data_IF_931540934485
#
_entry.id   IF_931540934485
#
_cell.length_a   1.000
_cell.length_b   1.000
_cell.length_c   1.000
_cell.angle_alpha   90.00
_cell.angle_beta   90.00
_cell.angle_gamma   90.00
#
_symmetry.space_group_name_H-M   'P 1'
#
loop_
_entity.id
_entity.type
_entity.pdbx_description
1 polymer ?
#
# COMPACT_ATOMS: atom_id res chain seq x y z
N UNK A 1 -17.58 29.96 12.88
CA UNK A 1 -17.24 29.29 11.54
C UNK A 1 -17.18 27.85 11.50
N UNK A 2 -18.18 27.70 10.68
CA UNK A 2 -18.60 25.66 10.50
C UNK A 2 -18.16 25.70 9.56
N UNK A 3 -17.05 24.83 9.63
CA UNK A 3 -16.61 24.41 8.57
C UNK A 3 -17.54 23.20 8.22
N UNK A 4 -17.62 23.04 6.23
CA UNK A 4 -18.53 22.52 5.26
C UNK A 4 -17.78 21.34 5.40
N UNK A 5 -18.55 20.15 5.82
CA UNK A 5 -17.88 18.49 5.93
C UNK A 5 -18.27 18.23 4.29
N UNK A 6 -19.23 18.55 3.56
CA UNK A 6 -19.72 18.11 2.27
C UNK A 6 -19.53 18.42 1.08
N UNK A 7 -17.96 17.93 0.93
CA UNK A 7 -16.86 17.66 0.13
C UNK A 7 -15.46 16.72 -0.14
N UNK A 8 -16.25 15.76 1.12
CA UNK A 8 -15.39 14.27 0.80
C UNK A 8 -15.43 13.93 -0.40
N UNK A 9 -13.76 13.52 -1.17
CA UNK A 9 -13.49 12.82 -2.05
C UNK A 9 -14.35 11.11 -1.40
N UNK A 10 -15.90 11.29 -2.34
CA UNK A 10 -16.55 9.88 -2.04
C UNK A 10 -15.82 8.36 -2.78
N UNK A 11 -14.68 7.61 -2.17
CA UNK A 11 -14.24 6.89 -2.42
C UNK A 11 -15.52 5.38 -1.93
N UNK A 12 -16.39 5.78 -2.77
CA UNK A 12 -17.47 4.34 -2.79
C UNK A 12 -16.98 3.29 -3.25
N UNK A 13 -16.73 2.35 -2.03
CA UNK A 13 -16.75 1.03 -2.36
C UNK A 13 -17.76 0.46 -2.59
N UNK A 14 -18.22 -0.55 -3.12
CA UNK A 14 -19.46 -2.18 -3.26
C UNK A 14 -19.70 -2.20 -1.95
N UNK A 15 -20.51 -1.64 -1.19
CA UNK A 15 -20.81 -1.11 -0.06
C UNK A 15 -22.26 -2.74 -0.50
N UNK A 16 -22.77 -3.21 0.77
CA UNK A 16 -24.02 -3.01 1.28
C UNK A 16 -24.10 -1.76 2.07
N UNK A 17 -24.86 -1.10 0.64
CA UNK A 17 -25.50 0.33 0.60
C UNK A 17 -24.99 1.02 2.05
N UNK A 18 -24.61 2.11 1.41
CA UNK A 18 -24.60 3.86 1.53
C UNK A 18 -25.72 4.24 0.72
N UNK A 19 -26.63 4.87 0.52
CA UNK A 19 -27.59 5.57 -0.11
C UNK A 19 -27.59 6.98 0.28
N UNK A 20 -26.56 7.54 -0.82
CA UNK A 20 -26.81 9.30 -0.89
C UNK A 20 -27.47 9.82 -1.61
N UNK A 21 -28.66 10.73 -1.28
CA UNK A 21 -29.28 11.44 -1.84
C UNK A 21 -29.04 12.97 -2.99
N UNK A 22 -29.39 12.79 -3.77
CA UNK A 22 -28.83 14.04 -4.94
C UNK A 22 -30.28 14.40 -5.26
N UNK A 23 -30.16 16.29 -4.50
CA UNK A 23 -31.03 17.04 -4.85
C UNK A 23 -30.46 18.09 -5.76
N UNK A 24 -31.13 17.81 -7.25
CA UNK A 24 -31.37 18.63 -8.52
C UNK A 24 -32.11 19.35 -8.48
N UNK A 25 -31.71 20.73 -8.38
CA UNK A 25 -32.75 21.62 -8.38
C UNK A 25 -33.09 22.24 -10.15
N UNK A 26 -34.05 21.08 -10.81
CA UNK A 26 -34.62 21.64 -12.31
C UNK A 26 -35.61 22.67 -11.79
N UNK A 27 -35.86 23.37 -12.97
CA UNK A 27 -36.54 24.55 -12.94
C UNK A 27 -38.01 23.76 -12.58
N UNK A 28 -38.73 22.89 -12.83
CA UNK A 28 -40.31 22.84 -12.18
C UNK A 28 -40.03 21.71 -11.40
N UNK A 29 -39.80 22.16 -9.93
CA UNK A 29 -40.56 21.12 -8.95
C UNK A 29 -39.41 20.17 -8.29
N UNK A 30 -38.62 20.43 -7.46
CA UNK A 30 -37.87 19.54 -7.21
C UNK A 30 -38.12 17.75 -6.97
N UNK A 31 -37.08 17.36 -7.64
CA UNK A 31 -37.07 16.10 -8.26
C UNK A 31 -35.72 15.46 -7.23
N UNK A 32 -35.98 14.89 -6.18
CA UNK A 32 -34.72 13.68 -5.48
C UNK A 32 -34.70 12.60 -6.20
N UNK A 33 -33.38 12.48 -7.00
CA UNK A 33 -33.20 11.21 -7.17
C UNK A 33 -32.20 10.35 -6.39
N UNK A 34 -32.30 9.24 -5.82
CA UNK A 34 -31.24 7.95 -5.29
C UNK A 34 -30.14 7.54 -6.04
N UNK A 35 -29.01 7.89 -6.26
CA UNK A 35 -28.09 7.31 -7.57
C UNK A 35 -27.09 6.44 -7.01
N UNK A 36 -27.57 5.25 -6.94
CA UNK A 36 -26.25 4.21 -6.37
C UNK A 36 -25.09 4.09 -7.07
N UNK A 37 -23.67 4.64 -6.42
CA UNK A 37 -22.64 4.62 -6.87
C UNK A 37 -21.77 3.81 -6.27
N UNK A 38 -20.66 2.61 -7.01
CA UNK A 38 -19.99 1.74 -6.82
C UNK A 38 -18.65 1.96 -7.46
N UNK A 39 -17.67 1.78 -6.58
CA UNK A 39 -16.28 1.96 -7.25
C UNK A 39 -15.56 1.15 -6.59
N UNK A 40 -15.44 -0.17 -7.72
CA UNK A 40 -14.05 -1.02 -6.99
C UNK A 40 -13.23 -0.88 -7.04
N UNK A 41 -12.18 -0.57 -6.29
CA UNK A 41 -11.19 0.02 -6.54
C UNK A 41 -9.96 -1.40 -6.79
N UNK A 42 -9.79 -1.69 -8.28
CA UNK A 42 -8.64 -2.60 -8.86
C UNK A 42 -7.42 -1.54 -8.82
N UNK A 43 -6.11 -2.02 -8.34
CA UNK A 43 -4.94 -1.13 -8.16
C UNK A 43 -4.18 -1.49 -9.77
N UNK A 44 -3.91 -0.82 -9.91
CA UNK A 44 -2.85 -1.18 -11.37
C UNK A 44 -1.63 -1.32 -11.34
N UNK A 45 -1.19 -3.03 -11.46
CA UNK A 45 0.93 -3.25 -10.76
C UNK A 45 1.40 -2.41 -11.03
N UNK A 46 1.33 -1.77 -12.07
CA UNK A 46 2.24 -1.10 -12.90
C UNK A 46 2.31 0.25 -12.56
N UNK A 47 1.01 1.04 -12.09
CA UNK A 47 1.10 2.23 -11.45
C UNK A 47 0.28 2.85 -10.34
N UNK A 48 1.57 2.56 -9.13
CA UNK A 48 0.59 3.14 -8.09
C UNK A 48 0.50 5.02 -7.50
N UNK A 49 0.84 5.68 -8.67
CA UNK A 49 1.22 6.97 -8.50
C UNK A 49 -0.29 7.83 -8.20
N UNK A 50 -1.36 7.03 -8.68
CA UNK A 50 -2.82 7.61 -8.68
C UNK A 50 -3.47 7.31 -6.68
N UNK A 51 -2.88 6.27 -6.15
CA UNK A 51 -3.58 5.87 -4.98
C UNK A 51 -2.35 6.24 -4.04
N UNK A 52 -1.30 6.91 -3.63
CA UNK A 52 -0.21 7.76 -3.36
C UNK A 52 -1.26 8.80 -2.47
N UNK A 53 -2.31 9.17 -3.04
CA UNK A 53 -2.64 10.37 -2.13
C UNK A 53 -3.90 9.79 -1.55
N UNK A 54 -4.56 9.24 -2.03
CA UNK A 54 -4.94 8.13 -0.67
C UNK A 54 -4.54 7.40 0.47
N UNK A 55 -3.73 7.14 0.33
CA UNK A 55 -2.89 6.49 1.09
C UNK A 55 -2.24 8.13 1.97
N UNK A 56 -1.89 8.88 1.45
CA UNK A 56 -1.12 10.24 2.52
C UNK A 56 -2.86 10.69 3.39
N UNK A 57 -3.98 10.44 2.44
CA UNK A 57 -5.34 10.88 3.14
C UNK A 57 -5.35 10.08 4.50
N UNK A 58 -5.10 8.87 4.26
CA UNK A 58 -5.73 7.93 5.42
C UNK A 58 -4.83 7.84 6.81
N UNK A 59 -3.58 7.97 5.84
CA UNK A 59 -2.14 8.01 7.00
C UNK A 59 -2.25 9.60 7.55
N UNK A 60 -2.83 10.75 7.35
CA UNK A 60 -3.25 11.99 8.18
C UNK A 60 -4.35 12.10 9.21
N UNK A 61 -5.15 11.08 8.95
CA UNK A 61 -6.41 10.69 9.63
C UNK A 61 -6.08 9.66 11.01
N UNK A 62 -5.19 9.27 10.55
CA UNK A 62 -4.52 7.95 11.47
C UNK A 62 -3.65 8.90 12.45
N UNK A 63 -3.26 9.52 11.75
CA UNK A 63 -2.13 10.74 12.28
C UNK A 63 -2.56 11.61 13.46
N UNK A 64 -3.96 12.00 12.88
CA UNK A 64 -4.80 12.87 13.59
C UNK A 64 -4.81 12.62 15.17
N UNK A 65 -5.47 11.27 15.43
CA UNK A 65 -5.67 10.39 16.27
C UNK A 65 -4.47 9.66 16.92
N UNK A 66 -3.56 10.15 17.14
CA UNK A 66 -2.17 9.64 17.24
C UNK A 66 -1.58 8.17 17.10
N UNK A 67 -2.28 7.59 16.05
CA UNK A 67 -1.59 6.48 15.47
C UNK A 67 -0.20 6.41 14.98
N UNK A 68 1.04 5.39 15.80
CA UNK A 68 2.16 5.47 15.54
C UNK A 68 2.93 5.21 14.21
N UNK A 69 1.98 4.23 13.52
CA UNK A 69 2.36 4.19 12.27
C UNK A 69 2.30 4.89 11.30
N UNK A 70 0.90 5.69 11.61
CA UNK A 70 0.66 6.58 10.49
C UNK A 70 1.44 7.95 10.70
N UNK A 71 2.13 8.12 11.88
CA UNK A 71 3.00 9.36 11.76
C UNK A 71 4.67 9.12 11.17
N UNK A 72 4.67 7.16 11.64
CA UNK A 72 6.03 7.34 11.11
C UNK A 72 5.95 7.10 9.33
N UNK A 73 4.99 6.86 8.75
CA UNK A 73 4.79 7.17 7.45
C UNK A 73 4.91 7.61 6.98
N UNK A 74 4.36 9.11 7.23
CA UNK A 74 3.91 10.95 7.59
C UNK A 74 5.77 11.30 7.20
N UNK A 75 6.50 10.75 8.29
CA UNK A 75 7.42 11.22 8.98
C UNK A 75 8.23 10.87 7.48
N UNK A 76 8.30 9.46 7.11
CA UNK A 76 9.22 9.12 6.11
C UNK A 76 9.01 9.50 4.57
N UNK A 77 7.77 9.98 4.25
CA UNK A 77 7.22 11.12 3.18
C UNK A 77 7.50 12.34 3.49
N UNK A 78 7.80 12.92 4.17
CA UNK A 78 8.29 13.86 4.56
C UNK A 78 10.11 14.07 3.75
N UNK A 79 10.59 13.00 4.24
CA UNK A 79 12.23 12.60 4.49
C UNK A 79 12.77 12.29 2.83
N UNK A 80 11.54 11.75 1.92
CA UNK A 80 11.50 11.54 0.52
C UNK A 80 11.62 12.87 0.18
N UNK A 81 10.35 13.80 0.23
CA UNK A 81 10.31 14.94 -0.39
C UNK A 81 11.65 15.65 -0.15
N UNK A 82 12.21 15.53 0.63
CA UNK A 82 13.74 16.24 0.92
C UNK A 82 15.05 15.68 0.18
N UNK A 83 14.74 14.10 -0.16
CA UNK A 83 15.70 13.16 -0.87
C UNK A 83 15.21 13.73 -2.29
N UNK A 84 14.30 13.86 -2.66
CA UNK A 84 13.48 13.81 -3.96
C UNK A 84 13.97 15.87 -4.68
N UNK A 85 14.16 16.60 -3.56
CA UNK A 85 14.61 18.41 -4.06
C UNK A 85 15.97 18.07 -4.64
N UNK A 86 16.89 17.20 -3.33
CA UNK A 86 18.09 17.36 -3.58
C UNK A 86 18.84 16.66 -5.10
N UNK A 87 17.95 15.43 -5.16
CA UNK A 87 18.23 14.59 -6.92
C UNK A 87 17.66 15.60 -7.95
N UNK A 88 16.55 16.48 -7.85
CA UNK A 88 16.47 17.72 -8.31
C UNK A 88 17.55 18.36 -9.02
N UNK A 89 17.98 18.92 -7.99
CA UNK A 89 19.13 19.81 -7.86
C UNK A 89 20.60 19.11 -8.26
N UNK A 90 20.26 17.63 -9.15
CA UNK A 90 21.93 16.68 -9.35
C UNK A 90 22.73 16.04 -8.27
N UNK A 91 22.26 15.89 -7.39
CA UNK A 91 23.01 15.36 -6.28
C UNK A 91 23.10 13.91 -6.73
N UNK A 92 23.68 13.05 -7.20
CA UNK A 92 24.22 11.69 -7.58
C UNK A 92 23.65 10.82 -6.39
N UNK A 93 23.92 10.88 -4.85
CA UNK A 93 24.01 9.98 -3.88
C UNK A 93 22.13 9.97 -3.89
N UNK A 94 21.78 11.32 -3.71
CA UNK A 94 20.36 11.85 -3.27
C UNK A 94 19.72 10.87 -4.54
N UNK A 95 19.69 11.07 -6.07
CA UNK A 95 19.47 10.19 -6.71
C UNK A 95 19.41 8.57 -7.04
N UNK A 96 20.30 8.27 -6.56
CA UNK A 96 20.07 6.95 -6.39
C UNK A 96 19.60 6.28 -5.18
N UNK A 97 19.54 7.40 -3.80
CA UNK A 97 18.54 6.79 -2.88
C UNK A 97 17.04 7.13 -2.95
N UNK A 98 16.62 8.34 -3.86
CA UNK A 98 15.36 8.69 -4.66
C UNK A 98 14.90 6.85 -5.12
N UNK A 99 16.01 6.33 -6.11
CA UNK A 99 15.18 5.49 -6.84
C UNK A 99 15.34 4.16 -5.69
N UNK A 100 16.19 3.71 -4.39
CA UNK A 100 15.74 2.86 -3.59
C UNK A 100 14.10 3.30 -2.68
N UNK A 101 13.65 4.54 -2.38
CA UNK A 101 12.37 4.99 -2.18
C UNK A 101 11.44 4.46 -2.61
N UNK A 102 11.11 4.98 -4.49
CA UNK A 102 10.71 3.86 -5.01
C UNK A 102 10.72 2.53 -5.32
N UNK A 103 11.58 2.00 -5.67
CA UNK A 103 11.87 0.62 -5.47
C UNK A 103 11.06 -0.18 -3.97
N UNK A 104 11.27 0.43 -2.96
CA UNK A 104 10.46 -0.09 -1.64
C UNK A 104 9.64 0.44 -1.03
N UNK A 105 8.57 1.41 -2.18
CA UNK A 105 7.94 2.39 -1.58
C UNK A 105 7.77 3.24 -0.22
N UNK A 106 9.63 3.33 -0.03
CA UNK A 106 10.28 4.60 0.89
C UNK A 106 9.35 5.45 1.30
N UNK A 107 8.68 6.13 2.12
CA UNK A 107 8.06 7.69 2.17
C UNK A 107 7.19 7.45 0.22
N UNK A 108 7.11 6.89 -0.37
CA UNK A 108 6.89 6.78 -1.50
C UNK A 108 5.42 5.67 -2.01
N UNK A 109 5.38 5.34 -2.99
CA UNK A 109 4.64 4.57 -3.63
C UNK A 109 5.74 3.93 -4.50
N UNK A 110 5.31 2.36 -4.61
CA UNK A 110 5.98 1.34 -4.97
C UNK A 110 6.37 1.50 -6.51
N UNK A 111 7.48 2.34 -7.34
CA UNK A 111 7.27 2.65 -9.33
C UNK A 111 8.67 2.18 -9.31
N UNK A 112 9.28 0.84 -9.59
CA UNK A 112 10.37 0.18 -10.43
C UNK A 112 10.83 1.05 -11.47
N UNK A 113 10.13 1.75 -12.48
CA UNK A 113 10.16 1.97 -13.91
C UNK A 113 11.26 3.59 -13.32
N UNK A 114 10.14 4.44 -12.47
CA UNK A 114 10.55 5.41 -11.91
C UNK A 114 11.89 5.31 -10.76
N UNK A 115 12.24 3.68 -10.28
CA UNK A 115 13.32 3.62 -9.66
C UNK A 115 14.78 3.46 -10.78
N UNK A 116 14.12 2.77 -11.96
CA UNK A 116 14.99 2.43 -12.57
C UNK A 116 15.83 3.91 -13.11
N UNK A 117 14.74 4.55 -13.71
CA UNK A 117 15.43 6.10 -14.36
C UNK A 117 16.06 6.77 -12.82
N UNK A 118 15.89 6.91 -11.71
CA UNK A 118 16.75 7.43 -10.89
C UNK A 118 18.33 6.78 -11.07
N UNK A 119 18.14 5.67 -10.83
CA UNK A 119 19.54 4.78 -11.25
C UNK A 119 20.16 5.05 -12.33
N UNK A 120 19.44 5.29 -13.16
CA UNK A 120 20.51 5.62 -14.96
C UNK A 120 21.10 6.93 -14.74
N UNK A 121 20.02 8.05 -13.78
CA UNK A 121 20.66 9.22 -14.19
C UNK A 121 21.45 9.61 -12.72
N UNK A 122 21.79 8.91 -11.75
CA UNK A 122 22.75 8.53 -10.48
C UNK A 122 24.15 8.13 -11.04
N UNK A 123 23.98 7.50 -12.03
CA UNK A 123 24.87 6.44 -12.79
C UNK A 123 25.41 7.48 -13.76
N UNK A 124 24.54 7.92 -14.64
CA UNK A 124 25.46 9.11 -15.32
C UNK A 124 26.15 10.46 -14.98
N UNK A 125 25.29 10.86 -12.98
CA UNK A 125 26.17 11.55 -12.35
C UNK A 125 27.02 11.07 -12.13
N UNK A 126 27.73 9.70 -12.02
CA UNK A 126 29.12 9.72 -11.05
C UNK A 126 28.95 8.87 -9.69
N UNK A 127 27.56 8.86 -9.53
CA UNK A 127 27.18 8.18 -8.35
C UNK A 127 27.91 6.37 -8.79
N UNK A 128 28.53 6.26 -7.65
CA UNK A 128 29.29 4.55 -7.54
C UNK A 128 28.33 3.30 -7.40
N UNK A 129 27.35 3.94 -6.48
CA UNK A 129 26.29 2.54 -6.03
C UNK A 129 25.39 2.44 -7.30
N UNK A 130 25.17 3.42 -7.93
CA UNK A 130 24.35 3.68 -9.34
C UNK A 130 25.02 2.88 -9.95
N UNK A 131 26.26 3.22 -10.18
CA UNK A 131 27.18 1.77 -11.74
C UNK A 131 27.37 0.96 -11.23
N UNK A 132 27.71 0.04 -9.99
CA UNK A 132 27.48 -0.83 -9.96
C UNK A 132 26.37 -1.81 -9.63
N UNK A 133 25.08 -0.86 -9.85
CA UNK A 133 24.03 -1.36 -10.04
C UNK A 133 23.52 -1.74 -10.96
N UNK A 134 23.65 -0.89 -12.52
CA UNK A 134 24.06 -0.86 -13.94
C UNK A 134 24.57 -2.10 -14.19
N UNK A 135 26.08 -1.94 -13.83
CA UNK A 135 26.92 -2.75 -14.53
C UNK A 135 26.40 -4.26 -13.93
N UNK A 136 26.00 -4.31 -13.02
CA UNK A 136 25.33 -6.09 -12.16
C UNK A 136 24.06 -6.86 -12.83
N UNK A 137 23.36 -5.11 -13.45
CA UNK A 137 21.78 -5.86 -14.50
C UNK A 137 22.17 -5.67 -15.57
N UNK A 138 23.24 -5.17 -16.07
CA UNK A 138 23.62 -5.09 -18.09
C UNK A 138 24.55 -6.15 -18.55
N UNK A 139 23.79 -6.81 -20.27
CA UNK A 139 24.88 -7.72 -20.22
C UNK A 139 25.47 -7.17 -21.14
N UNK A 140 25.95 -5.37 -20.89
CA UNK A 140 27.47 -4.89 -21.82
C UNK A 140 28.44 -4.98 -21.04
N UNK A 141 29.94 -5.30 -22.01
CA UNK A 141 30.57 -4.94 -21.14
C UNK A 141 31.36 -3.48 -20.36
N UNK A 142 30.96 -2.67 -21.30
CA UNK A 142 31.06 -1.06 -21.03
C UNK A 142 29.42 -0.29 -20.46
N UNK A 143 30.05 -0.07 -19.27
CA UNK A 143 28.74 1.28 -18.35
C UNK A 143 27.87 1.63 -19.43
N UNK A 144 28.61 2.67 -20.34
CA UNK A 144 28.34 3.66 -20.93
C UNK A 144 27.17 2.99 -22.07
N UNK A 145 27.65 2.23 -22.85
CA UNK A 145 26.52 1.55 -23.77
C UNK A 145 25.36 0.95 -22.84
N UNK A 146 25.32 0.41 -21.86
CA UNK A 146 23.87 0.11 -20.77
C UNK A 146 23.60 1.66 -20.54
N UNK A 147 23.97 2.93 -20.73
CA UNK A 147 23.68 4.03 -20.18
C UNK A 147 22.73 4.51 -21.50
N UNK A 148 22.82 4.03 -22.62
CA UNK A 148 23.09 4.62 -23.96
C UNK A 148 21.21 3.55 -24.33
N UNK A 149 21.69 2.47 -23.97
CA UNK A 149 20.40 1.33 -24.07
C UNK A 149 18.85 2.02 -23.41
N UNK A 150 17.94 2.55 -24.09
CA UNK A 150 16.14 2.18 -23.64
C UNK A 150 16.25 1.53 -22.88
N UNK A 151 16.10 -0.22 -23.05
CA UNK A 151 16.21 -1.10 -22.54
C UNK A 151 16.71 -1.80 -21.42
N UNK A 152 17.58 -0.99 -21.04
CA UNK A 152 18.40 -1.56 -19.91
C UNK A 152 17.79 -0.76 -18.59
N UNK A 153 17.77 -1.91 -17.77
CA UNK A 153 17.21 -1.86 -16.56
C UNK A 153 17.74 -2.53 -15.76
N UNK A 154 18.15 -1.38 -14.52
CA UNK A 154 18.57 -2.05 -13.09
C UNK A 154 17.92 -1.57 -12.09
N UNK A 155 17.88 -2.59 -11.16
CA UNK A 155 17.62 -2.59 -9.57
C UNK A 155 18.76 -1.96 -8.70
N UNK A 156 18.10 -0.99 -7.22
CA UNK A 156 19.30 -1.25 -6.52
C UNK A 156 19.64 -2.06 -5.62
N UNK A 157 21.25 -2.51 -5.24
CA UNK A 157 21.84 -3.18 -5.08
C UNK A 157 22.19 -3.10 -3.58
N UNK A 158 22.33 -1.87 -3.28
CA UNK A 158 22.33 -1.57 -2.03
C UNK A 158 21.55 -0.61 -1.57
N UNK A 159 21.06 -0.83 -0.11
CA UNK A 159 19.73 -0.42 1.00
C UNK A 159 19.90 0.68 1.93
N UNK A 160 19.70 1.29 2.20
CA UNK A 160 20.05 2.09 3.45
C UNK A 160 19.32 1.29 4.31
N UNK A 161 19.54 1.51 6.20
CA UNK A 161 19.71 0.69 7.09
C UNK A 161 18.29 1.12 7.25
N UNK A 162 17.40 2.29 6.91
CA UNK A 162 16.26 2.98 7.29
C UNK A 162 15.42 2.74 6.23
N UNK A 163 16.10 2.09 5.09
CA UNK A 163 15.09 1.08 4.68
C UNK A 163 14.58 -0.61 4.83
N UNK A 164 16.04 -0.97 5.39
CA UNK A 164 15.55 -2.60 6.12
C UNK A 164 14.54 -2.61 6.93
N UNK A 165 13.27 -3.56 6.93
CA UNK A 165 12.75 -4.01 7.48
C UNK A 165 11.17 -2.98 7.11
N UNK A 166 11.11 -2.06 6.10
CA UNK A 166 10.06 -1.76 5.64
C UNK A 166 9.46 -1.66 4.98
N UNK A 167 9.35 -3.19 4.29
CA UNK A 167 9.04 -4.35 3.49
C UNK A 167 6.86 -4.20 4.06
N UNK A 168 6.32 -3.26 4.32
CA UNK A 168 4.69 -3.10 4.37
C UNK A 168 3.81 -3.54 3.41
N UNK A 169 4.15 -4.33 1.97
CA UNK A 169 3.66 -5.29 1.25
C UNK A 169 3.59 -6.81 1.79
N UNK A 170 4.86 -7.10 2.36
CA UNK A 170 4.74 -8.79 2.71
C UNK A 170 3.71 -8.57 4.08
N UNK A 171 3.32 -7.73 4.24
CA UNK A 171 2.44 -7.89 5.23
C UNK A 171 0.97 -8.07 5.86
N UNK A 172 0.65 -8.19 4.57
CA UNK A 172 -0.59 -8.47 3.48
C UNK A 172 -0.70 -9.40 2.71
N UNK A 173 -0.23 -10.65 2.78
CA UNK A 173 -0.20 -11.79 1.59
C UNK A 173 0.71 -12.68 2.34
N UNK A 174 0.82 -14.02 2.00
CA UNK A 174 1.68 -15.34 2.65
C UNK A 174 2.87 -14.86 2.98
N UNK A 175 3.31 -14.05 4.00
CA UNK A 175 4.73 -14.44 4.57
C UNK A 175 4.74 -16.39 5.07
N UNK A 176 6.26 -16.55 4.87
CA UNK A 176 6.46 -18.17 5.29
C UNK A 176 6.96 -18.02 6.88
N UNK A 177 6.45 -18.61 7.58
CA UNK A 177 7.22 -18.71 9.32
C UNK A 177 8.06 -17.93 9.59
N UNK A 178 9.27 -17.97 8.50
CA UNK A 178 10.49 -17.31 9.04
C UNK A 178 10.77 -15.71 8.37
N UNK A 179 9.70 -15.06 7.99
CA UNK A 179 9.78 -13.52 7.83
C UNK A 179 8.96 -12.92 9.03
N UNK A 180 8.50 -13.62 9.85
CA UNK A 180 7.78 -13.09 10.64
C UNK A 180 8.33 -12.49 11.81
N UNK A 181 9.90 -13.24 11.68
CA UNK A 181 10.69 -12.22 13.66
C UNK A 181 11.12 -11.14 12.98
N UNK A 182 11.52 -11.12 11.69
CA UNK A 182 11.76 -9.84 10.98
C UNK A 182 10.80 -8.53 11.30
N UNK A 183 9.91 -8.75 11.41
CA UNK A 183 8.64 -7.37 10.90
C UNK A 183 8.06 -6.85 11.75
N UNK A 184 8.30 -6.66 13.19
CA UNK A 184 6.88 -6.41 14.19
C UNK A 184 5.65 -7.00 13.61
N UNK A 185 5.64 -8.36 12.77
CA UNK A 185 4.58 -8.84 12.87
C UNK A 185 4.42 -9.91 14.08
N UNK A 186 5.32 -10.56 14.93
CA UNK A 186 4.66 -10.76 15.98
C UNK A 186 4.12 -10.65 17.28
N UNK A 187 4.15 -9.39 17.23
CA UNK A 187 3.81 -8.56 18.07
C UNK A 187 1.94 -8.28 17.49
N UNK A 188 1.87 -7.90 16.26
CA UNK A 188 0.34 -7.98 15.29
C UNK A 188 -0.43 -9.44 15.71
N UNK A 189 0.47 -10.22 15.03
CA UNK A 189 -0.31 -11.41 15.61
C UNK A 189 -0.70 -11.60 16.74
N UNK A 190 0.36 -11.76 17.46
CA UNK A 190 0.05 -12.37 18.86
C UNK A 190 -1.12 -11.78 19.33
N UNK A 191 -1.68 -10.58 19.19
CA UNK A 191 -2.71 -9.90 19.42
C UNK A 191 -4.00 -10.59 18.97
N UNK A 192 -3.83 -10.89 17.60
CA UNK A 192 -4.84 -11.63 17.04
C UNK A 192 -5.35 -13.07 16.96
N UNK A 193 -3.92 -13.49 17.63
CA UNK A 193 -3.92 -15.28 17.20
C UNK A 193 -4.90 -16.04 17.79
N UNK A 194 -5.44 -15.39 19.31
CA UNK A 194 -5.98 -16.07 20.40
C UNK A 194 -7.93 -15.96 20.15
N UNK A 195 -7.92 -15.20 18.88
CA UNK A 195 -9.43 -14.94 18.82
C UNK A 195 -10.34 -15.66 18.30
N UNK A 196 -11.42 -16.04 18.78
CA UNK A 196 -12.62 -16.62 17.97
C UNK A 196 -13.01 -15.99 16.92
N UNK A 197 -13.15 -16.78 15.40
CA UNK A 197 -13.48 -15.85 14.46
C UNK A 197 -15.10 -15.56 14.38
N UNK A 198 -16.27 -16.62 15.02
CA UNK A 198 -17.18 -16.73 15.36
C UNK A 198 -17.80 -15.13 16.03
N UNK A 199 -17.16 -15.29 17.27
CA UNK A 199 -17.49 -14.31 18.30
C UNK A 199 -17.01 -12.86 17.85
N UNK A 200 -16.10 -12.87 16.71
CA UNK A 200 -15.34 -11.56 16.44
C UNK A 200 -15.93 -10.74 15.11
N UNK A 201 -16.57 -12.11 14.31
CA UNK A 201 -17.68 -11.75 13.55
C UNK A 201 -18.94 -11.21 13.79
N UNK A 202 -20.00 -11.58 14.86
CA UNK A 202 -20.72 -11.05 15.45
C UNK A 202 -20.51 -9.46 16.04
N UNK A 203 -19.78 -9.52 16.38
CA UNK A 203 -19.30 -7.98 16.97
C UNK A 203 -18.56 -7.10 15.96
N UNK A 204 -18.10 -7.23 15.10
CA UNK A 204 -17.90 -6.98 13.97
C UNK A 204 -19.09 -6.25 13.02
N UNK A 205 -20.15 -7.15 13.24
CA UNK A 205 -21.43 -6.81 12.53
C UNK A 205 -22.55 -6.04 13.36
N UNK A 206 -22.03 -5.62 14.62
CA UNK A 206 -22.34 -4.69 15.21
C UNK A 206 -21.80 -3.24 15.42
N UNK A 207 -20.96 -3.59 14.49
CA UNK A 207 -20.63 -1.94 14.51
C UNK A 207 -19.46 -1.38 15.03
N UNK A 208 -18.72 -2.49 15.46
CA UNK A 208 -17.42 -2.32 16.94
C UNK A 208 -15.86 -2.21 15.80
N UNK A 209 -15.57 -0.85 16.17
CA UNK A 209 -14.60 -0.48 14.55
C UNK A 209 -13.43 -1.43 15.21
N UNK A 210 -13.48 -1.93 15.86
CA UNK A 210 -11.70 -2.70 16.60
C UNK A 210 -12.20 -3.90 16.65
N UNK A 211 -13.65 -4.22 16.14
CA UNK A 211 -13.70 -5.91 15.93
C UNK A 211 -13.92 -6.15 14.21
N UNK A 212 -14.36 -5.28 13.89
CA UNK A 212 -13.96 -4.92 12.95
C UNK A 212 -12.55 -4.97 11.80
N UNK A 213 -11.59 -4.14 12.42
CA UNK A 213 -10.47 -4.38 12.64
C UNK A 213 -9.71 -5.89 12.91
N UNK A 214 -9.79 -6.27 13.53
CA UNK A 214 -9.77 -8.06 13.64
C UNK A 214 -10.65 -8.65 13.10
N UNK A 215 -11.40 -8.30 12.56
CA UNK A 215 -11.71 -9.74 11.93
C UNK A 215 -11.12 -9.01 10.62
N UNK A 216 -10.93 -8.34 9.82
CA UNK A 216 -9.92 -7.67 8.78
C UNK A 216 -8.89 -8.55 8.99
N UNK A 217 -8.21 -8.60 9.57
CA UNK A 217 -7.21 -9.66 10.35
C UNK A 217 -7.07 -11.01 10.24
N UNK A 218 -7.94 -11.13 10.67
CA UNK A 218 -8.82 -12.61 10.23
C UNK A 218 -9.03 -13.30 9.24
N UNK A 219 -9.18 -12.62 7.93
CA UNK A 219 -9.36 -13.07 6.66
C UNK A 219 -8.15 -12.68 6.18
N UNK A 220 -7.29 -11.52 6.81
CA UNK A 220 -5.90 -10.86 5.84
C UNK A 220 -5.07 -12.61 6.04
N UNK A 221 -5.28 -13.29 7.26
CA UNK A 221 -4.08 -14.51 7.61
C UNK A 221 -4.99 -15.65 7.43
N UNK A 222 -6.41 -16.03 7.30
CA UNK A 222 -7.37 -17.05 6.74
C UNK A 222 -7.09 -18.20 8.16
N UNK A 223 -7.24 -17.25 9.46
CA UNK A 223 -7.39 -18.05 11.08
C UNK A 223 -9.18 -17.89 11.26
N UNK A 224 -9.28 -19.36 11.33
CA UNK A 224 -10.42 -19.64 11.80
C UNK A 224 -11.39 -19.57 10.54
N UNK A 225 -11.06 -19.00 9.30
CA UNK A 225 -11.21 -18.51 7.45
C UNK A 225 -10.57 -18.98 6.99
N UNK A 226 -10.89 -19.13 5.65
CA UNK A 226 -9.99 -19.12 4.26
C UNK A 226 -9.67 -17.74 4.20
N UNK A 227 -8.48 -17.99 4.32
CA UNK A 227 -7.66 -16.05 3.87
C UNK A 227 -8.54 -15.43 2.32
N UNK A 228 -8.98 -14.31 2.74
CA UNK A 228 -9.41 -13.48 1.88
C UNK A 228 -8.79 -11.86 1.64
N UNK A 229 -7.54 -11.97 1.23
CA UNK A 229 -7.35 -10.43 1.09
C UNK A 229 -8.68 -9.16 0.63
N UNK A 230 -9.76 -9.21 -0.03
CA UNK A 230 -10.37 -8.85 -0.38
C UNK A 230 -11.90 -8.46 1.00
N UNK A 231 -11.87 -9.76 1.39
CA UNK A 231 -13.04 -9.65 2.77
C UNK A 231 -12.04 -8.64 3.90
N UNK A 232 -10.78 -8.88 4.04
CA UNK A 232 -9.71 -8.33 4.93
C UNK A 232 -9.77 -6.39 4.55
N UNK A 233 -9.42 -6.08 2.73
CA UNK A 233 -9.93 -5.11 2.91
C UNK A 233 -11.42 -4.27 3.10
N UNK A 234 -12.40 -5.08 3.23
CA UNK A 234 -14.17 -4.74 2.98
C UNK A 234 -13.99 -4.05 4.68
N UNK A 235 -13.32 -5.31 5.93
CA UNK A 235 -13.10 -4.56 7.19
C UNK A 235 -12.37 -3.89 7.77
N UNK A 236 -11.40 -3.65 7.11
CA UNK A 236 -10.22 -2.34 7.24
C UNK A 236 -11.02 -1.03 6.96
N UNK A 237 -11.92 -1.32 6.00
CA UNK A 237 -12.50 -0.04 5.50
C UNK A 237 -13.36 0.03 6.08
N UNK A 238 -14.07 -0.55 6.86
CA UNK A 238 -15.53 -0.02 7.54
C UNK A 238 -14.93 0.31 9.46
N UNK A 239 -13.86 -0.56 9.39
CA UNK A 239 -13.69 0.00 10.78
C UNK A 239 -12.87 1.78 10.32
N UNK A 240 -12.32 1.76 9.49
CA UNK A 240 -11.20 3.11 9.39
C UNK A 240 -12.75 4.21 8.68
N UNK A 241 -13.33 4.08 8.73
CA UNK A 241 -14.72 4.81 8.32
C UNK A 241 -15.38 4.97 9.54
N UNK A 242 -15.10 3.75 10.29
CA UNK A 242 -15.64 4.21 12.05
C UNK A 242 -15.00 4.88 12.57
N UNK A 243 -14.21 5.10 12.35
CA UNK A 243 -12.83 6.32 12.89
C UNK A 243 -11.82 5.59 13.54
N UNK A 244 -11.59 3.91 13.79
CA UNK A 244 -10.77 3.31 14.23
C UNK A 244 -9.50 3.68 13.05
N UNK A 245 -8.17 4.72 14.08
CA UNK A 245 -6.72 4.82 13.47
C UNK A 245 -6.25 3.67 13.37
N UNK A 246 -5.70 2.49 13.86
CA UNK A 246 -5.13 1.48 13.26
C UNK A 246 -5.80 1.31 11.49
N UNK A 247 -7.17 1.05 11.77
CA UNK A 247 -7.77 1.02 10.26
C UNK A 247 -6.92 1.70 9.45
N UNK A 248 -7.43 2.98 9.54
CA UNK A 248 -6.88 4.31 8.87
C UNK A 248 -5.67 4.38 8.53
N UNK A 249 -4.65 3.64 9.45
CA UNK A 249 -3.34 3.85 9.11
C UNK A 249 -2.94 2.32 8.05
N UNK A 250 -3.42 1.30 8.70
CA UNK A 250 -3.67 0.15 7.51
C UNK A 250 -4.21 0.32 5.93
N UNK A 251 -5.30 1.03 5.95
CA UNK A 251 -5.76 1.51 4.89
C UNK A 251 -4.34 2.34 3.76
N UNK A 252 -3.94 3.38 4.76
CA UNK A 252 -3.05 3.73 4.09
C UNK A 252 -1.74 2.91 3.35
N UNK A 253 -1.09 1.67 4.22
CA UNK A 253 -0.45 1.15 3.72
C UNK A 253 -0.67 0.06 2.31
N UNK A 254 -2.45 -0.23 2.66
CA UNK A 254 -3.23 -1.17 1.28
C UNK A 254 -2.78 -0.08 -0.22
N UNK A 255 -3.35 1.30 0.16
CA UNK A 255 -3.28 1.98 -1.07
C UNK A 255 -1.66 2.36 -1.22
N UNK A 256 -0.94 2.49 -0.49
CA UNK A 256 0.90 2.55 -0.82
C UNK A 256 1.58 1.35 -1.84
N UNK A 257 0.80 0.52 -1.37
CA UNK A 257 1.52 -0.82 -1.69
C UNK A 257 0.73 -1.58 -2.74
N UNK A 258 -0.51 -1.01 -3.06
CA UNK A 258 -1.39 -1.50 -3.92
C UNK A 258 -2.07 -2.80 -4.07
N UNK A 259 -2.20 -3.13 -2.53
CA UNK A 259 -2.36 -4.23 -2.22
C UNK A 259 -4.33 -4.28 -1.68
N UNK A 260 -4.90 -4.89 -3.21
CA UNK A 260 -6.22 -5.68 -3.24
C UNK A 260 -6.25 -6.68 -4.02
N UNK A 261 -7.26 -7.48 -4.19
CA UNK A 261 -7.40 -8.84 -4.90
C UNK A 261 -6.65 -8.91 -6.14
N UNK A 262 -6.52 -7.98 -7.10
CA UNK A 262 -5.62 -8.14 -8.10
C UNK A 262 -4.46 -8.44 -8.23
N UNK A 263 -3.86 -8.25 -6.61
CA UNK A 263 -2.30 -8.94 -6.85
C UNK A 263 -2.15 -10.53 -6.40
N UNK A 264 -3.25 -10.95 -6.56
CA UNK A 264 -3.17 -12.48 -6.17
C UNK A 264 -3.11 -13.09 -7.70
N UNK A 265 -2.99 -13.24 -8.99
CA UNK A 265 -2.60 -14.38 -9.75
C UNK A 265 -1.76 -15.49 -9.55
N UNK A 266 -2.64 -16.47 -9.07
CA UNK A 266 -1.87 -18.09 -9.64
C UNK A 266 -0.58 -17.92 -8.82
N UNK A 267 -0.38 -18.92 -7.56
CA UNK A 267 0.84 -20.35 -7.82
C UNK A 267 -0.19 -20.98 -8.60
N UNK A 268 -0.73 -21.75 -9.56
CA UNK A 268 -0.53 -22.65 -9.93
C UNK A 268 0.08 -23.79 -9.23
N UNK A 269 -0.11 -24.51 -8.36
CA UNK A 269 0.47 -26.07 -7.75
C UNK A 269 0.15 -27.02 -8.89
N UNK A 270 0.75 -26.93 -9.65
CA UNK A 270 0.88 -27.98 -10.85
C UNK A 270 2.04 -29.34 -10.60
N UNK A 271 1.05 -30.11 -10.20
CA UNK A 271 2.06 -31.27 -10.49
C UNK A 271 1.75 -32.70 -9.09
N UNK A 272 1.04 -33.35 -8.67
CA UNK A 272 1.55 -34.53 -8.03
C UNK A 272 1.57 -34.34 -6.48
N UNK A 273 0.50 -35.11 -6.10
CA UNK A 273 0.46 -36.23 -4.93
C UNK A 273 -0.23 -35.87 -4.00
N UNK A 274 -1.74 -36.88 -4.47
CA UNK A 274 -2.34 -38.11 -3.47
C UNK A 274 -4.00 -38.26 -3.62
N UNK A 275 -4.20 -39.21 -4.98
CA UNK A 275 -4.57 -40.04 -4.41
C UNK A 275 -5.46 -40.73 -3.54
N UNK A 276 -6.32 -40.70 -3.26
CA UNK A 276 -6.68 -41.41 -1.60
C UNK A 276 -7.55 -42.90 -2.59
N UNK A 277 -6.85 -43.85 -2.07
CA UNK A 277 -7.42 -44.68 -2.66
C UNK A 277 -8.07 -45.32 -1.44
#
# INVERSE_FOLDING_TARGET
MRSNWRKEPVLGFEFSTMEGGLKERGSNGQKSRWIRYCRTVSFSEDNMSPYWKDALFWYRKAALQGDSLALKMLRQAADCSGIRKRAMKGDAQAQYLLAVYYYHAYGTYRDVYRGNYWIKKAAKNGSKSALISVKRHSPYSEIKQALEDPDCFALPVFLPEEVLGSDMAKRHGKLRRQLIEETEMGTVWGKYSGLDFDATYHEALAGIAEKQYALAWLYDWGQGVKQDIREAFKWFTEAAFNRYAPAQAELGVLYQFGISARTTDLEMFDGKERLYG
#
